data_IF_627642317501
#
_entry.id   IF_627642317501
#
_cell.length_a   1.000
_cell.length_b   1.000
_cell.length_c   1.000
_cell.angle_alpha   90.00
_cell.angle_beta   90.00
_cell.angle_gamma   90.00
#
_symmetry.space_group_name_H-M   'P 1'
#
loop_
_entity.id
_entity.type
_entity.pdbx_description
1 polymer ?
#
# COMPACT_ATOMS: atom_id res chain seq x y z
N UNK A 1 -7.09 -0.82 19.07
CA UNK A 1 -7.05 0.60 18.14
C UNK A 1 -7.52 0.61 17.00
N UNK A 2 -8.64 0.94 16.25
CA UNK A 2 -9.28 1.12 14.98
C UNK A 2 -7.68 1.90 13.75
N UNK A 3 -7.30 0.77 12.82
CA UNK A 3 -6.46 1.70 12.15
C UNK A 3 -7.51 2.24 11.21
N UNK A 4 -7.17 3.43 10.24
CA UNK A 4 -7.36 4.45 9.56
C UNK A 4 -6.91 4.93 8.56
N UNK A 5 -6.99 4.27 6.93
CA UNK A 5 -5.93 4.65 6.35
C UNK A 5 -6.11 6.28 5.74
N UNK A 6 -7.33 6.89 5.77
CA UNK A 6 -7.59 8.62 5.39
C UNK A 6 -7.00 9.48 6.93
N UNK A 7 -6.53 8.47 7.92
CA UNK A 7 -5.84 9.43 8.80
C UNK A 7 -4.42 9.06 9.45
N UNK A 8 -3.94 8.30 8.14
CA UNK A 8 -2.48 8.19 7.93
C UNK A 8 -1.81 8.97 7.57
N UNK A 9 -0.38 9.41 8.20
CA UNK A 9 0.85 10.28 8.03
C UNK A 9 0.90 10.66 6.53
N UNK A 10 1.26 9.51 5.89
CA UNK A 10 1.74 9.32 4.61
C UNK A 10 0.72 9.04 3.37
N UNK A 11 -0.30 9.40 3.92
CA UNK A 11 -1.90 9.15 3.00
C UNK A 11 -1.80 11.04 2.14
N UNK A 12 -1.44 10.50 1.03
CA UNK A 12 -1.27 12.31 0.06
C UNK A 12 -2.47 12.03 -0.66
N UNK A 13 -4.32 11.85 -0.32
CA UNK A 13 -4.73 11.50 -1.26
C UNK A 13 -4.52 10.63 -2.31
N UNK A 14 -3.90 9.69 -2.13
CA UNK A 14 -3.74 8.24 -3.41
C UNK A 14 -4.70 8.05 -4.03
N UNK A 15 -4.61 8.12 -5.28
CA UNK A 15 -6.06 7.69 -6.32
C UNK A 15 -6.59 6.68 -6.31
N UNK A 16 -5.55 5.48 -5.34
CA UNK A 16 -6.30 4.01 -4.66
C UNK A 16 -5.52 3.54 -3.90
N UNK A 17 -5.83 2.60 -3.16
CA UNK A 17 -4.91 1.93 -2.36
C UNK A 17 -5.35 0.21 -2.35
N UNK A 18 -4.78 -0.58 -2.27
CA UNK A 18 -5.57 -2.09 -2.47
C UNK A 18 -5.25 -3.06 -1.83
N UNK A 19 -5.78 -3.77 -0.89
CA UNK A 19 -4.89 -4.68 0.07
C UNK A 19 -5.35 -5.98 -0.33
N UNK A 20 -4.51 -6.83 -0.97
CA UNK A 20 -4.53 -8.12 -1.66
C UNK A 20 -3.69 -9.48 -0.45
N UNK A 21 -4.73 -10.47 -0.40
CA UNK A 21 -4.13 -11.20 0.74
C UNK A 21 -4.55 -12.41 -0.65
N UNK A 22 -3.57 -13.59 -0.91
CA UNK A 22 -4.16 -14.76 -1.43
C UNK A 22 -3.70 -16.08 -0.18
N UNK A 23 -4.50 -16.72 0.30
CA UNK A 23 -4.43 -17.72 1.30
C UNK A 23 -3.68 -19.03 0.90
N UNK A 24 -3.56 -19.37 -0.84
CA UNK A 24 -2.91 -20.58 -1.23
C UNK A 24 -1.49 -20.46 -1.20
N UNK A 25 -1.16 -19.07 -1.54
CA UNK A 25 0.43 -18.84 -1.61
C UNK A 25 0.84 -17.94 -0.62
N UNK A 26 0.30 -17.55 0.33
CA UNK A 26 0.11 -16.71 1.34
C UNK A 26 0.88 -15.75 0.98
N UNK A 27 0.47 -15.27 -0.17
CA UNK A 27 0.86 -13.71 -0.59
C UNK A 27 -0.18 -12.67 0.65
N UNK A 28 0.73 -11.57 0.90
CA UNK A 28 0.24 -10.26 1.24
C UNK A 28 0.94 -9.05 0.59
N UNK A 29 -0.21 -8.65 0.07
CA UNK A 29 1.00 -7.58 -0.56
C UNK A 29 -0.45 -6.02 -0.56
N UNK A 30 0.20 -4.86 -0.49
CA UNK A 30 -0.39 -3.48 -0.40
C UNK A 30 0.02 -2.79 -2.18
N UNK A 31 -0.60 -2.26 -2.94
CA UNK A 31 -0.71 -1.67 -3.78
C UNK A 31 -1.31 -0.43 -3.41
N UNK A 32 -0.27 0.47 -3.96
CA UNK A 32 -0.82 2.04 -3.72
C UNK A 32 -0.61 3.24 -5.09
N UNK A 33 -1.25 3.69 -4.99
CA UNK A 33 -0.85 4.05 -6.69
C UNK A 33 -1.70 5.69 -6.21
N UNK A 34 -0.86 6.83 -6.37
CA UNK A 34 -0.59 7.95 -5.75
C UNK A 34 -1.51 9.00 -6.84
N UNK A 35 -0.80 9.21 -8.22
CA UNK A 35 -1.73 9.87 -9.10
C UNK A 35 -1.65 9.55 -10.47
N UNK A 36 -2.78 9.31 -11.23
CA UNK A 36 -2.45 8.40 -12.57
C UNK A 36 -3.07 9.23 -13.43
N UNK A 37 -3.18 10.78 -13.45
CA UNK A 37 -3.98 12.17 -14.03
C UNK A 37 -2.78 12.00 -15.54
N UNK A 38 -1.59 11.33 -15.43
CA UNK A 38 -0.84 12.02 -16.85
C UNK A 38 -0.81 10.19 -17.58
N UNK A 39 -1.75 9.26 -17.00
CA UNK A 39 -1.49 8.08 -17.22
C UNK A 39 -1.79 6.84 -16.67
N UNK A 40 -1.78 5.68 -17.03
CA UNK A 40 -1.27 4.42 -15.57
C UNK A 40 0.20 4.54 -15.24
N UNK A 41 -0.08 4.43 -13.71
CA UNK A 41 0.54 4.33 -13.19
C UNK A 41 2.03 3.34 -13.10
N UNK A 42 3.06 3.54 -12.97
CA UNK A 42 4.07 2.82 -12.89
C UNK A 42 4.98 3.05 -11.50
N UNK A 43 5.15 1.57 -11.20
CA UNK A 43 5.92 1.71 -9.90
C UNK A 43 6.60 -0.01 -9.72
N UNK A 44 7.61 0.21 -8.57
CA UNK A 44 7.99 -1.06 -8.26
C UNK A 44 7.55 -2.05 -7.37
N UNK A 45 7.95 -3.54 -7.89
CA UNK A 45 7.57 -4.11 -6.61
C UNK A 45 8.96 -4.22 -5.47
N UNK A 46 8.50 -4.08 -4.12
CA UNK A 46 8.89 -4.54 -3.29
C UNK A 46 8.70 -5.46 -2.46
N UNK A 47 9.53 -6.99 -1.69
CA UNK A 47 9.40 -7.50 -1.17
C UNK A 47 10.35 -7.47 -0.05
N UNK A 48 9.73 -7.12 0.83
CA UNK A 48 10.18 -6.98 2.14
C UNK A 48 9.67 -7.78 3.83
N UNK A 49 10.48 -8.41 4.43
CA UNK A 49 10.31 -8.84 5.92
C UNK A 49 9.96 -7.76 6.77
N UNK A 50 8.44 -7.07 6.01
CA UNK A 50 8.60 -5.95 7.58
C UNK A 50 7.89 -6.71 9.11
N UNK A 51 8.40 -5.85 10.15
CA UNK A 51 7.96 -6.34 11.23
C UNK A 51 6.06 -6.19 11.67
N UNK A 52 5.59 -5.21 11.18
CA UNK A 52 4.25 -4.83 10.68
C UNK A 52 3.37 -4.51 9.86
N UNK A 53 2.16 -4.62 9.93
CA UNK A 53 1.69 -4.61 8.80
C UNK A 53 1.35 -3.00 8.57
N UNK A 54 1.49 -2.30 9.54
CA UNK A 54 1.50 -0.22 9.67
C UNK A 54 2.88 -0.30 8.80
N UNK A 55 4.36 -0.52 8.91
CA UNK A 55 5.22 0.20 8.61
C UNK A 55 5.45 -1.04 7.11
N UNK A 56 4.75 -2.00 6.81
CA UNK A 56 4.14 -2.20 5.10
C UNK A 56 3.52 -0.95 4.22
N UNK A 57 2.42 -0.62 4.91
CA UNK A 57 1.52 0.12 4.27
C UNK A 57 2.32 1.84 4.31
N UNK A 58 2.82 2.18 5.52
CA UNK A 58 3.74 3.16 5.88
C UNK A 58 4.90 3.49 4.49
N UNK A 59 5.35 2.30 4.23
CA UNK A 59 6.59 2.03 3.26
C UNK A 59 5.47 2.06 1.84
N UNK A 60 4.14 1.47 1.87
CA UNK A 60 3.68 1.68 0.32
C UNK A 60 2.99 3.17 -0.18
N UNK A 61 2.86 3.98 1.33
CA UNK A 61 2.29 4.93 0.86
C UNK A 61 3.37 6.36 0.66
N UNK A 62 4.83 6.24 0.64
CA UNK A 62 5.52 7.23 0.77
C UNK A 62 5.86 7.58 -0.91
#
# INVERSE_FOLDING_TARGET
MSFSLFSHPDFDDHAQVSFVSDAATGLRAIIAVHDDTLGPALGGCRIWPYGTEAEALTDALR
#
